data_IF_871486517639
#
_entry.id   IF_871486517639
#
_cell.length_a   1.000
_cell.length_b   1.000
_cell.length_c   1.000
_cell.angle_alpha   90.00
_cell.angle_beta   90.00
_cell.angle_gamma   90.00
#
_symmetry.space_group_name_H-M   'P 1'
#
loop_
_entity.id
_entity.type
_entity.pdbx_description
1 polymer ?
#
# COMPACT_ATOMS: atom_id res chain seq x y z
N UNK A 1 -18.11 6.04 35.73
CA UNK A 1 -16.87 5.49 34.62
C UNK A 1 -17.78 4.66 33.90
N UNK A 2 -17.97 5.41 32.71
CA UNK A 2 -18.71 4.57 31.45
C UNK A 2 -17.47 3.25 30.90
N UNK A 3 -17.24 2.25 31.02
CA UNK A 3 -16.40 1.22 30.33
C UNK A 3 -16.26 1.65 29.09
N UNK A 4 -15.43 1.26 28.42
CA UNK A 4 -15.29 1.24 27.30
C UNK A 4 -15.03 0.52 26.54
N UNK A 5 -16.49 0.70 26.15
CA UNK A 5 -17.00 -0.28 24.87
C UNK A 5 -15.89 -0.84 23.77
N UNK A 6 -16.32 -2.34 24.16
CA UNK A 6 -15.01 -3.23 23.06
C UNK A 6 -15.62 -3.23 21.34
N UNK A 7 -15.89 -3.42 20.24
CA UNK A 7 -15.93 -3.62 19.22
C UNK A 7 -15.50 -4.93 18.83
N UNK A 8 -16.10 -5.89 18.06
CA UNK A 8 -16.27 -7.39 17.73
C UNK A 8 -16.64 -7.64 16.24
N UNK A 9 -15.63 -8.43 15.61
CA UNK A 9 -16.08 -9.31 15.07
C UNK A 9 -16.30 -11.00 15.39
N UNK A 10 -17.11 -11.43 14.55
CA UNK A 10 -17.50 -13.21 14.95
C UNK A 10 -17.52 -13.65 13.84
N UNK A 11 -16.77 -14.71 13.28
CA UNK A 11 -17.24 -15.57 12.11
C UNK A 11 -18.36 -16.59 12.84
N UNK A 12 -19.31 -16.38 12.05
CA UNK A 12 -20.50 -17.78 12.53
C UNK A 12 -21.09 -18.62 11.24
N UNK A 13 -21.10 -20.16 11.46
CA UNK A 13 -21.52 -20.65 10.94
C UNK A 13 -23.11 -20.35 10.66
N UNK A 14 -23.55 -20.88 9.69
CA UNK A 14 -25.00 -20.79 8.90
C UNK A 14 -26.32 -21.42 10.43
N UNK A 15 -25.86 -22.29 10.92
CA UNK A 15 -26.47 -23.21 11.59
C UNK A 15 -26.38 -22.51 13.13
N UNK A 16 -25.81 -21.30 13.30
CA UNK A 16 -25.63 -20.61 14.83
C UNK A 16 -26.96 -20.10 15.54
N UNK A 17 -27.69 -19.36 14.08
CA UNK A 17 -28.87 -18.97 14.10
C UNK A 17 -29.85 -19.70 13.68
N UNK A 18 -31.61 -19.26 14.30
CA UNK A 18 -32.57 -19.90 13.57
C UNK A 18 -33.07 -19.18 12.50
N UNK A 19 -32.59 -19.35 11.43
CA UNK A 19 -32.79 -18.67 9.87
C UNK A 19 -34.47 -18.80 9.68
N UNK A 20 -35.42 -19.74 10.22
CA UNK A 20 -36.67 -19.51 9.97
C UNK A 20 -37.39 -18.73 10.89
N UNK A 21 -36.67 -18.37 12.21
CA UNK A 21 -37.76 -17.45 12.77
C UNK A 21 -36.60 -15.81 12.61
N UNK A 22 -37.50 -14.78 12.95
CA UNK A 22 -36.76 -13.37 13.09
C UNK A 22 -35.50 -13.49 14.13
N UNK A 23 -33.91 -13.44 13.21
CA UNK A 23 -32.64 -13.10 14.11
C UNK A 23 -32.99 -12.36 15.13
N UNK A 24 -33.38 -11.20 15.26
CA UNK A 24 -33.52 -10.03 16.27
C UNK A 24 -34.17 -10.68 17.40
N UNK A 25 -32.99 -10.34 18.71
CA UNK A 25 -33.42 -10.84 19.85
C UNK A 25 -32.71 -12.37 19.93
N UNK A 26 -32.48 -13.45 18.99
CA UNK A 26 -32.27 -14.75 19.26
C UNK A 26 -30.77 -13.95 20.45
N UNK A 27 -30.31 -15.43 20.50
CA UNK A 27 -28.95 -15.45 21.86
C UNK A 27 -28.35 -17.02 20.89
N UNK A 28 -27.18 -16.61 21.11
CA UNK A 28 -26.50 -17.59 21.01
C UNK A 28 -25.11 -17.56 21.75
N UNK A 29 -24.63 -19.02 22.16
CA UNK A 29 -23.35 -18.91 22.83
C UNK A 29 -22.00 -19.82 22.11
N UNK A 30 -21.16 -19.35 22.40
CA UNK A 30 -19.71 -19.93 21.68
C UNK A 30 -18.46 -19.78 23.02
N UNK A 31 -17.92 -20.91 23.07
CA UNK A 31 -16.85 -21.21 24.09
C UNK A 31 -15.49 -21.19 23.17
N UNK A 32 -14.51 -20.30 24.02
CA UNK A 32 -13.27 -20.22 23.48
C UNK A 32 -12.09 -21.41 23.65
N UNK A 33 -12.66 -22.88 23.87
CA UNK A 33 -12.33 -24.06 23.06
C UNK A 33 -12.24 -25.07 22.20
N UNK A 34 -12.84 -24.96 21.75
CA UNK A 34 -13.61 -25.79 20.38
C UNK A 34 -12.82 -25.55 19.35
N UNK A 35 -11.58 -26.13 19.00
CA UNK A 35 -11.20 -26.31 17.40
C UNK A 35 -10.67 -24.82 16.57
N UNK A 36 -9.50 -24.03 17.60
CA UNK A 36 -9.81 -22.82 17.05
C UNK A 36 -8.04 -22.04 16.81
N UNK A 37 -7.72 -21.73 15.89
CA UNK A 37 -6.67 -21.00 16.25
C UNK A 37 -6.05 -20.28 17.27
N UNK A 38 -5.38 -20.81 18.18
CA UNK A 38 -5.18 -20.38 19.92
C UNK A 38 -4.99 -18.57 20.55
N UNK A 39 -4.05 -18.45 19.05
CA UNK A 39 -3.42 -17.28 19.39
C UNK A 39 -3.83 -15.92 19.23
N UNK A 40 -4.94 -15.87 18.22
CA UNK A 40 -5.48 -14.29 17.97
C UNK A 40 -7.13 -14.46 19.20
N UNK A 41 -7.85 -15.34 18.63
CA UNK A 41 -9.53 -15.75 19.14
C UNK A 41 -9.10 -15.75 20.87
N UNK A 42 -8.78 -16.48 21.71
CA UNK A 42 -8.90 -16.49 22.81
C UNK A 42 -7.93 -15.60 23.32
N UNK A 43 -7.71 -13.95 22.90
CA UNK A 43 -7.25 -12.60 23.74
C UNK A 43 -8.64 -12.06 23.17
N UNK A 44 -9.61 -12.33 22.46
CA UNK A 44 -10.50 -11.04 21.96
C UNK A 44 -11.62 -12.05 23.61
N UNK A 45 -11.69 -13.16 23.32
CA UNK A 45 -12.25 -13.76 24.63
C UNK A 45 -12.09 -13.09 25.81
N UNK A 46 -10.68 -13.15 25.91
CA UNK A 46 -10.67 -12.25 27.25
C UNK A 46 -10.50 -11.13 27.69
N UNK A 47 -11.09 -10.26 26.68
CA UNK A 47 -11.15 -8.81 26.86
C UNK A 47 -12.72 -8.69 26.62
N UNK A 48 -13.56 -9.52 26.14
CA UNK A 48 -15.00 -9.37 26.03
C UNK A 48 -15.49 -9.24 27.22
N UNK A 49 -16.65 -7.85 27.11
CA UNK A 49 -17.01 -7.36 28.48
C UNK A 49 -18.52 -7.25 28.20
N UNK A 50 -19.50 -7.48 29.10
CA UNK A 50 -20.85 -7.00 28.94
C UNK A 50 -21.21 -5.66 28.36
N UNK A 51 -22.09 -5.67 27.30
CA UNK A 51 -22.58 -4.73 26.50
C UNK A 51 -21.69 -3.92 25.19
N UNK A 52 -20.35 -5.23 25.36
CA UNK A 52 -19.47 -4.47 23.81
C UNK A 52 -20.33 -5.72 22.45
N UNK A 53 -20.08 -4.46 21.71
CA UNK A 53 -20.74 -4.28 20.27
C UNK A 53 -19.81 -5.62 19.21
N UNK A 54 -20.91 -6.45 18.98
CA UNK A 54 -20.16 -7.65 17.93
C UNK A 54 -20.73 -7.50 16.35
N UNK A 55 -20.30 -7.72 15.26
CA UNK A 55 -20.45 -7.42 14.02
C UNK A 55 -21.16 -9.66 13.82
N UNK A 56 -21.77 -9.83 13.11
CA UNK A 56 -22.08 -11.22 12.97
C UNK A 56 -21.62 -11.67 10.92
N UNK A 57 -20.17 -12.62 10.88
CA UNK A 57 -20.08 -12.51 9.41
C UNK A 57 -20.20 -14.42 9.38
N UNK A 58 -20.91 -14.51 8.29
CA UNK A 58 -21.45 -16.11 8.15
C UNK A 58 -20.42 -16.51 7.21
N UNK A 59 -19.63 -17.34 7.90
CA UNK A 59 -18.12 -17.77 6.16
C UNK A 59 -18.42 -19.02 5.41
N UNK A 60 -19.90 -19.97 5.63
CA UNK A 60 -20.02 -21.01 5.03
C UNK A 60 -20.68 -20.92 3.88
N UNK A 61 -21.58 -20.19 3.49
CA UNK A 61 -22.42 -20.03 2.31
C UNK A 61 -22.31 -19.01 1.50
N UNK A 62 -21.15 -17.86 1.57
CA UNK A 62 -20.89 -17.24 0.65
C UNK A 62 -21.76 -15.68 1.19
N UNK A 63 -22.84 -15.95 2.15
CA UNK A 63 -23.69 -15.17 2.33
C UNK A 63 -23.39 -13.76 2.85
N UNK A 64 -21.77 -13.81 3.67
CA UNK A 64 -21.27 -12.84 4.09
C UNK A 64 -21.80 -11.84 5.50
N UNK A 65 -21.50 -10.18 5.25
CA UNK A 65 -22.28 -9.93 6.75
C UNK A 65 -23.67 -10.27 6.57
N UNK A 66 -24.13 -10.55 7.78
CA UNK A 66 -25.30 -11.05 8.52
C UNK A 66 -25.97 -9.45 9.39
N UNK A 67 -25.11 -9.26 10.50
CA UNK A 67 -25.89 -8.69 11.23
C UNK A 67 -25.19 -7.81 12.19
N UNK A 68 -25.67 -7.00 13.53
CA UNK A 68 -24.58 -6.60 14.44
C UNK A 68 -26.00 -6.91 15.42
N UNK A 69 -25.00 -6.70 16.97
CA UNK A 69 -25.37 -7.02 18.48
C UNK A 69 -24.53 -6.60 19.46
N UNK A 70 -24.52 -7.74 20.58
CA UNK A 70 -24.05 -6.62 21.71
C UNK A 70 -23.67 -8.73 22.38
N UNK A 71 -22.51 -8.33 23.59
CA UNK A 71 -22.07 -9.76 24.33
C UNK A 71 -23.03 -9.18 25.45
N UNK A 72 -24.04 -10.26 26.09
CA UNK A 72 -24.77 -10.46 26.90
C UNK A 72 -24.62 -10.75 28.29
N UNK A 73 -23.40 -11.50 27.59
CA UNK A 73 -22.76 -12.74 29.31
C UNK A 73 -21.76 -13.07 28.64
N UNK A 74 -20.83 -12.90 30.23
CA UNK A 74 -19.83 -13.24 29.77
C UNK A 74 -19.20 -14.36 31.03
N UNK A 75 -18.73 -15.61 30.86
CA UNK A 75 -18.61 -16.50 32.27
C UNK A 75 -17.31 -17.50 32.08
N UNK A 76 -16.01 -17.10 32.81
CA UNK A 76 -14.85 -18.22 33.07
C UNK A 76 -15.03 -19.29 33.69
N UNK A 77 -14.91 -20.55 32.87
CA UNK A 77 -15.45 -22.08 33.29
C UNK A 77 -14.05 -22.54 33.60
N UNK A 78 -14.60 -23.71 34.14
CA UNK A 78 -13.81 -25.03 34.62
C UNK A 78 -12.13 -25.12 33.42
N UNK A 79 -11.10 -25.30 33.57
CA UNK A 79 -9.94 -25.04 32.84
C UNK A 79 -9.87 -23.79 31.80
N UNK A 80 -9.94 -22.88 32.35
CA UNK A 80 -9.90 -21.46 31.50
C UNK A 80 -10.62 -21.29 30.89
N UNK A 81 -11.63 -21.97 30.36
CA UNK A 81 -12.75 -21.83 29.01
C UNK A 81 -13.35 -20.76 28.91
N UNK A 82 -13.62 -19.27 28.54
CA UNK A 82 -13.91 -18.41 28.45
C UNK A 82 -15.74 -19.02 27.16
N UNK A 83 -16.89 -18.81 27.84
CA UNK A 83 -18.07 -18.53 27.79
C UNK A 83 -18.79 -17.38 27.41
N UNK A 84 -19.13 -16.87 25.74
CA UNK A 84 -19.69 -15.63 25.65
C UNK A 84 -20.89 -15.93 25.01
N UNK A 85 -22.27 -14.77 25.88
CA UNK A 85 -23.17 -15.07 25.19
C UNK A 85 -23.67 -13.59 24.02
N UNK A 86 -23.83 -14.02 23.17
CA UNK A 86 -24.07 -12.87 22.30
C UNK A 86 -25.54 -12.57 21.69
N UNK A 87 -26.48 -11.68 21.97
CA UNK A 87 -27.70 -10.97 21.19
C UNK A 87 -27.56 -10.60 19.77
N UNK A 88 -28.34 -11.07 19.11
CA UNK A 88 -28.73 -10.35 17.42
C UNK A 88 -29.64 -9.42 17.95
N UNK A 89 -29.06 -7.79 17.40
CA UNK A 89 -29.95 -6.68 17.64
C UNK A 89 -30.37 -6.15 16.25
N UNK A 90 -29.60 -6.17 15.14
CA UNK A 90 -30.17 -5.53 13.64
C UNK A 90 -29.13 -6.40 12.83
N UNK A 91 -30.07 -6.60 11.69
CA UNK A 91 -29.52 -7.12 10.13
C UNK A 91 -28.90 -6.18 8.82
N UNK A 92 -28.17 -6.59 9.00
CA UNK A 92 -26.93 -5.79 7.94
C UNK A 92 -27.32 -6.42 6.47
N UNK A 93 -26.59 -5.93 5.27
CA UNK A 93 -26.95 -6.43 4.08
C UNK A 93 -25.42 -6.95 3.70
N UNK A 94 -25.82 -8.37 2.66
CA UNK A 94 -25.40 -9.22 2.92
C UNK A 94 -23.79 -8.90 2.02
N UNK A 95 -23.02 -8.68 2.51
CA UNK A 95 -21.49 -7.93 2.36
C UNK A 95 -20.12 -8.96 2.28
N UNK A 96 -19.77 -9.11 1.17
CA UNK A 96 -18.99 -10.12 1.26
C UNK A 96 -17.45 -9.74 1.88
N UNK A 97 -16.41 -10.66 2.29
CA UNK A 97 -14.98 -10.10 2.66
C UNK A 97 -14.24 -9.29 1.62
N UNK A 98 -14.69 -9.52 0.78
CA UNK A 98 -14.02 -9.28 -0.93
C UNK A 98 -14.43 -7.81 -1.73
N UNK A 99 -15.83 -7.45 -1.19
CA UNK A 99 -16.42 -5.86 -1.00
C UNK A 99 -16.19 -5.65 -0.14
N UNK A 100 -15.66 -5.86 1.06
CA UNK A 100 -15.21 -5.00 2.66
C UNK A 100 -13.79 -4.78 2.22
N UNK A 101 -13.16 -5.32 1.39
CA UNK A 101 -11.41 -5.19 1.40
C UNK A 101 -11.16 -3.92 0.31
N UNK A 102 -12.38 -3.54 -0.37
CA UNK A 102 -12.17 -2.90 -1.11
C UNK A 102 -12.13 -1.21 -0.45
N UNK A 103 -11.93 -1.50 0.37
CA UNK A 103 -12.16 -0.08 1.55
C UNK A 103 -10.53 -0.41 2.21
N UNK A 104 -9.78 0.91 1.48
CA UNK A 104 -8.20 0.60 2.05
C UNK A 104 -8.32 0.48 3.57
N UNK A 105 -8.92 0.96 4.71
CA UNK A 105 -9.14 1.12 6.01
C UNK A 105 -9.73 -0.54 6.67
N UNK A 106 -9.72 -0.85 5.72
CA UNK A 106 -10.33 -2.74 5.88
C UNK A 106 -9.84 -3.31 5.25
N UNK A 107 -8.79 -3.49 4.28
CA UNK A 107 -7.93 -4.22 3.70
C UNK A 107 -7.04 -5.33 4.73
N UNK A 108 -6.22 -4.60 5.42
CA UNK A 108 -5.61 -5.53 6.10
C UNK A 108 -6.14 -5.88 7.19
N UNK A 109 -7.21 -5.31 7.79
CA UNK A 109 -7.94 -6.09 8.93
C UNK A 109 -8.46 -7.46 8.65
N UNK A 110 -9.36 -7.40 7.07
CA UNK A 110 -9.98 -8.09 6.63
C UNK A 110 -8.83 -9.54 6.08
N UNK A 111 -7.89 -9.37 5.95
CA UNK A 111 -6.76 -10.21 5.05
C UNK A 111 -6.21 -11.28 6.35
N UNK A 112 -6.03 -10.21 7.66
CA UNK A 112 -5.70 -10.66 8.76
C UNK A 112 -7.07 -11.66 10.00
N UNK A 113 -7.91 -11.19 9.54
CA UNK A 113 -9.87 -12.15 10.23
C UNK A 113 -9.80 -13.37 9.78
N UNK A 114 -9.38 -13.83 8.54
CA UNK A 114 -10.02 -14.79 7.69
C UNK A 114 -9.71 -15.98 8.62
N UNK A 115 -9.25 -16.51 9.30
CA UNK A 115 -9.11 -17.72 10.38
C UNK A 115 -9.22 -17.70 11.42
N UNK A 116 -9.56 -16.48 11.81
CA UNK A 116 -9.97 -16.63 13.68
C UNK A 116 -11.21 -16.28 13.61
N UNK A 117 -12.18 -17.20 14.46
CA UNK A 117 -13.49 -16.71 15.01
C UNK A 117 -13.94 -15.58 15.62
N UNK A 118 -12.70 -15.06 16.33
CA UNK A 118 -13.64 -13.72 17.25
C UNK A 118 -12.35 -12.80 16.90
N UNK A 119 -12.42 -11.38 16.54
CA UNK A 119 -11.06 -10.51 16.59
C UNK A 119 -11.86 -9.16 16.92
N UNK A 120 -11.24 -8.90 17.70
CA UNK A 120 -11.50 -7.03 17.72
C UNK A 120 -11.45 -6.41 17.25
N UNK A 121 -11.90 -5.11 16.96
CA UNK A 121 -12.32 -4.39 15.93
C UNK A 121 -11.88 -2.73 16.54
N UNK A 122 -11.10 -1.76 15.69
CA UNK A 122 -11.18 -0.28 16.25
C UNK A 122 -12.62 -0.11 15.94
N UNK A 123 -13.36 0.92 16.85
CA UNK A 123 -14.57 1.97 16.30
C UNK A 123 -14.83 2.15 14.89
N UNK A 124 -13.50 2.74 14.52
CA UNK A 124 -13.32 2.87 13.07
C UNK A 124 -13.74 2.14 12.01
N UNK A 125 -13.38 1.07 12.35
CA UNK A 125 -13.56 -0.09 11.56
C UNK A 125 -14.91 -0.81 11.93
N UNK A 126 -15.32 -0.80 12.72
CA UNK A 126 -16.92 -0.87 13.32
C UNK A 126 -17.57 -0.01 12.76
N UNK A 127 -17.76 1.20 12.98
CA UNK A 127 -18.41 1.99 12.57
C UNK A 127 -18.82 2.24 10.47
N UNK A 128 -17.56 1.99 10.21
CA UNK A 128 -17.69 1.79 8.76
C UNK A 128 -18.17 1.04 8.23
N UNK A 129 -18.26 -0.22 8.80
CA UNK A 129 -18.93 -1.79 8.82
C UNK A 129 -20.28 -1.62 8.68
N UNK A 130 -20.66 -1.16 9.60
CA UNK A 130 -22.21 -1.05 10.02
C UNK A 130 -22.58 -0.11 9.07
N UNK A 131 -22.01 1.28 8.74
CA UNK A 131 -22.35 1.95 7.56
C UNK A 131 -22.56 1.68 6.29
N UNK A 132 -21.82 1.08 5.99
CA UNK A 132 -22.50 0.34 4.66
C UNK A 132 -22.59 -1.38 4.46
N UNK A 133 -23.08 -1.81 5.65
CA UNK A 133 -24.00 -3.24 6.01
C UNK A 133 -25.42 -2.22 6.10
N UNK A 134 -25.90 -1.27 6.60
CA UNK A 134 -27.14 -0.49 6.96
C UNK A 134 -27.30 0.54 4.95
N UNK A 135 -26.22 0.26 4.45
CA UNK A 135 -26.37 1.27 2.80
C UNK A 135 -26.10 2.43 3.21
N UNK A 136 -26.08 3.21 4.50
CA UNK A 136 -25.92 4.35 4.48
C UNK A 136 -24.57 5.04 3.61
N UNK A 137 -23.52 4.07 3.84
CA UNK A 137 -22.20 4.34 2.84
C UNK A 137 -22.35 3.20 1.56
N UNK A 138 -21.45 3.95 0.50
CA UNK A 138 -21.22 3.17 -0.51
C UNK A 138 -19.75 3.28 -0.44
N UNK A 139 -19.15 2.00 -1.01
CA UNK A 139 -17.61 2.41 -1.08
C UNK A 139 -17.25 2.79 -2.85
N UNK A 140 -16.67 3.77 -2.90
CA UNK A 140 -16.43 4.10 -4.34
C UNK A 140 -15.56 3.10 -5.32
N UNK A 141 -16.36 2.97 -6.40
CA UNK A 141 -15.66 1.68 -7.38
C UNK A 141 -15.07 3.25 -8.38
N UNK A 142 -14.05 2.33 -9.32
CA UNK A 142 -13.38 3.15 -9.96
C UNK A 142 -12.91 1.96 -11.37
N UNK A 143 -13.78 2.79 -12.83
CA UNK A 143 -13.20 2.10 -13.73
C UNK A 143 -12.57 3.28 -15.03
N UNK A 144 -11.95 2.56 -15.74
CA UNK A 144 -11.03 2.81 -16.60
C UNK A 144 -12.30 2.38 -17.96
N UNK A 145 -12.70 3.77 -18.70
CA UNK A 145 -13.38 4.01 -20.35
C UNK A 145 -12.41 4.20 -20.95
N UNK A 146 -12.59 3.55 -22.13
CA UNK A 146 -11.59 3.84 -23.30
C UNK A 146 -12.24 3.71 -24.41
N UNK A 147 -12.36 5.44 -24.97
CA UNK A 147 -13.48 5.69 -26.71
C UNK A 147 -12.30 6.20 -27.22
N UNK A 148 -13.37 6.69 -28.17
CA UNK A 148 -12.42 7.34 -29.24
C UNK A 148 -13.30 8.60 -29.75
N UNK A 149 -14.12 9.22 -29.02
CA UNK A 149 -14.72 10.44 -29.16
C UNK A 149 -14.54 11.23 -27.85
N UNK A 150 -14.87 12.75 -28.95
CA UNK A 150 -14.61 13.72 -28.21
C UNK A 150 -15.44 14.21 -27.15
N UNK A 151 -15.43 14.33 -25.44
CA UNK A 151 -16.37 14.81 -24.62
C UNK A 151 -15.82 15.96 -23.64
N UNK A 152 -17.44 16.50 -23.31
CA UNK A 152 -17.03 17.70 -23.29
C UNK A 152 -17.70 17.90 -21.88
N UNK A 153 -17.03 18.70 -20.51
CA UNK A 153 -17.44 18.84 -19.26
C UNK A 153 -18.62 19.13 -18.87
N UNK A 154 -19.39 18.28 -18.23
CA UNK A 154 -21.01 18.27 -17.74
C UNK A 154 -21.85 18.08 -18.70
N UNK A 155 -21.61 17.29 -19.67
CA UNK A 155 -22.60 16.46 -20.56
C UNK A 155 -22.76 15.31 -20.47
N UNK A 156 -23.65 14.89 -21.00
CA UNK A 156 -23.96 13.14 -20.26
C UNK A 156 -23.74 12.00 -21.82
N UNK A 157 -23.34 11.49 -22.02
CA UNK A 157 -23.02 10.64 -22.93
C UNK A 157 -23.63 8.92 -22.76
N UNK A 158 -23.74 8.62 -24.08
CA UNK A 158 -24.20 7.17 -24.37
C UNK A 158 -23.36 6.24 -24.50
N UNK A 159 -22.80 5.59 -23.95
CA UNK A 159 -21.74 4.15 -24.11
C UNK A 159 -22.87 2.94 -24.66
N UNK A 160 -22.54 2.53 -25.47
CA UNK A 160 -23.02 1.08 -26.09
C UNK A 160 -22.14 -0.19 -25.89
N UNK A 161 -22.84 -1.36 -25.32
CA UNK A 161 -21.90 -2.70 -25.10
C UNK A 161 -21.81 -3.25 -25.58
N UNK A 162 -22.80 -3.34 -26.79
CA UNK A 162 -21.91 -3.77 -28.03
C UNK A 162 -21.04 -2.83 -29.26
N UNK A 163 -20.65 -3.08 -30.46
CA UNK A 163 -20.15 -3.02 -31.58
C UNK A 163 -21.06 -2.54 -32.21
N UNK A 164 -21.73 -2.17 -33.40
CA UNK A 164 -22.31 -1.38 -34.13
C UNK A 164 -23.11 -3.33 -34.99
N UNK A 165 -22.34 -4.22 -35.03
CA UNK A 165 -22.68 -5.95 -35.63
C UNK A 165 -23.03 -6.27 -34.52
N UNK A 166 -23.31 -5.78 -33.44
CA UNK A 166 -23.59 -6.57 -32.13
C UNK A 166 -22.71 -7.69 -31.17
N UNK A 167 -21.67 -7.42 -31.51
CA UNK A 167 -20.33 -8.21 -31.18
C UNK A 167 -19.87 -7.31 -29.70
N UNK A 168 -20.03 -8.18 -28.39
CA UNK A 168 -19.75 -7.73 -27.10
C UNK A 168 -18.60 -6.61 -27.29
N UNK A 169 -19.00 -5.60 -26.60
CA UNK A 169 -17.17 -4.58 -26.28
C UNK A 169 -16.43 -5.75 -25.71
N UNK A 170 -14.94 -5.56 -25.67
CA UNK A 170 -13.94 -6.46 -24.97
C UNK A 170 -14.19 -5.60 -23.00
N UNK A 171 -13.92 -6.65 -22.15
CA UNK A 171 -14.81 -5.88 -20.67
C UNK A 171 -15.74 -6.15 -20.51
N UNK A 172 -17.05 -6.59 -21.63
CA UNK A 172 -18.21 -6.35 -21.45
C UNK A 172 -18.84 -6.88 -20.01
N UNK A 173 -18.29 -7.85 -19.19
CA UNK A 173 -18.73 -8.46 -17.91
C UNK A 173 -18.50 -6.84 -16.94
N UNK A 174 -17.91 -5.93 -16.92
CA UNK A 174 -17.68 -5.14 -15.84
C UNK A 174 -19.11 -3.97 -16.31
N UNK A 175 -19.68 -3.50 -17.49
CA UNK A 175 -20.75 -3.22 -17.58
C UNK A 175 -21.78 -3.56 -17.18
N UNK A 176 -22.13 -4.86 -16.83
CA UNK A 176 -23.27 -5.64 -15.68
C UNK A 176 -22.70 -5.02 -14.35
N UNK A 177 -21.35 -4.87 -13.72
CA UNK A 177 -21.37 -4.79 -12.62
C UNK A 177 -21.50 -2.97 -12.55
N UNK A 178 -21.18 -2.35 -13.54
CA UNK A 178 -21.08 -0.62 -12.66
C UNK A 178 -22.60 -0.55 -11.63
N UNK A 179 -22.69 0.58 -11.23
CA UNK A 179 -23.83 0.99 -10.71
C UNK A 179 -23.96 2.65 -10.71
N UNK A 180 -24.89 3.06 -10.84
CA UNK A 180 -24.87 4.73 -10.52
C UNK A 180 -24.21 5.22 -9.35
N UNK A 181 -23.62 6.20 -10.01
CA UNK A 181 -22.49 6.74 -8.95
C UNK A 181 -21.14 6.45 -8.93
N UNK A 182 -20.89 5.30 -9.78
CA UNK A 182 -19.33 4.78 -10.23
C UNK A 182 -18.00 5.62 -10.73
N UNK A 183 -17.04 5.54 -10.22
CA UNK A 183 -16.64 6.80 -11.15
C UNK A 183 -16.02 6.18 -11.97
N UNK A 184 -15.28 7.35 -13.02
CA UNK A 184 -14.77 7.07 -14.72
C UNK A 184 -13.72 8.01 -14.77
N UNK A 185 -12.61 7.16 -14.64
CA UNK A 185 -11.63 7.94 -15.89
C UNK A 185 -11.66 7.28 -17.27
N UNK A 186 -11.55 8.48 -18.01
CA UNK A 186 -11.89 8.63 -19.44
C UNK A 186 -10.59 8.20 -20.44
N UNK A 187 -10.52 7.24 -20.66
CA UNK A 187 -9.43 7.42 -21.94
C UNK A 187 -9.08 7.49 -23.72
N UNK A 188 -8.94 8.51 -23.93
CA UNK A 188 -8.96 8.69 -25.25
C UNK A 188 -7.75 8.08 -26.45
N UNK A 189 -8.26 7.63 -27.16
CA UNK A 189 -7.71 6.13 -27.92
C UNK A 189 -7.00 7.37 -29.67
N UNK A 190 -7.62 8.51 -29.28
CA UNK A 190 -7.43 9.42 -30.58
C UNK A 190 -6.26 10.46 -30.33
N UNK A 191 -6.72 10.72 -29.09
CA UNK A 191 -5.60 11.69 -28.24
C UNK A 191 -4.65 11.71 -27.44
N UNK A 192 -3.85 10.94 -28.57
CA UNK A 192 -2.35 10.39 -28.23
C UNK A 192 -2.57 9.50 -27.13
N UNK A 193 -3.33 8.49 -26.79
CA UNK A 193 -3.70 7.64 -26.30
C UNK A 193 -3.74 7.64 -24.89
N UNK A 194 -4.06 8.64 -24.29
CA UNK A 194 -4.28 9.54 -23.19
C UNK A 194 -5.57 9.21 -22.22
N UNK A 195 -5.49 9.21 -20.98
CA UNK A 195 -6.33 9.58 -19.90
C UNK A 195 -6.50 11.39 -20.02
N UNK A 196 -8.07 11.71 -20.24
CA UNK A 196 -8.03 13.09 -20.61
C UNK A 196 -9.16 13.94 -19.86
N UNK A 197 -9.89 12.77 -18.71
CA UNK A 197 -11.02 13.28 -18.04
C UNK A 197 -11.30 12.58 -17.16
N UNK A 198 -12.74 13.32 -16.17
CA UNK A 198 -13.04 11.84 -15.04
C UNK A 198 -14.61 12.17 -15.44
N UNK A 199 -15.36 11.58 -14.63
CA UNK A 199 -16.55 11.77 -14.74
C UNK A 199 -17.44 10.17 -13.60
N UNK A 200 -18.46 10.18 -13.87
CA UNK A 200 -19.22 8.69 -13.44
C UNK A 200 -20.58 8.42 -14.38
N UNK A 201 -21.14 7.36 -13.85
CA UNK A 201 -22.21 6.31 -14.34
C UNK A 201 -23.36 7.45 -13.42
N UNK A 202 -24.09 7.29 -15.04
CA UNK A 202 -25.44 8.58 -14.28
C UNK A 202 -26.66 7.26 -14.71
N UNK A 203 -26.22 6.64 -15.42
CA UNK A 203 -27.28 5.20 -15.95
C UNK A 203 -26.69 4.31 -16.30
N UNK A 204 -27.37 2.93 -15.10
CA UNK A 204 -27.30 1.37 -15.09
C UNK A 204 -27.44 1.26 -16.84
N UNK A 205 -26.75 -0.21 -17.06
CA UNK A 205 -27.32 -1.19 -18.21
C UNK A 205 -28.71 -0.84 -18.88
N UNK A 206 -29.77 -0.52 -19.83
CA UNK A 206 -30.59 -0.26 -20.45
C UNK A 206 -30.42 -0.39 -22.02
N UNK A 207 -31.87 -0.79 -22.30
CA UNK A 207 -31.81 -0.83 -23.79
C UNK A 207 -32.32 0.41 -24.28
N UNK A 208 -31.89 0.82 -24.93
CA UNK A 208 -32.47 2.07 -25.82
C UNK A 208 -33.59 1.58 -27.20
N UNK A 209 -34.36 2.60 -28.33
CA UNK A 209 -35.34 2.27 -29.06
C UNK A 209 -34.13 1.49 -30.09
N UNK A 210 -34.87 0.64 -31.41
CA UNK A 210 -33.69 0.21 -31.94
C UNK A 210 -33.39 1.66 -33.24
N UNK A 211 -32.14 1.48 -33.00
CA UNK A 211 -31.18 2.30 -34.04
C UNK A 211 -30.71 1.70 -35.66
N UNK A 212 -31.40 2.58 -36.62
CA UNK A 212 -31.01 1.91 -37.97
C UNK A 212 -29.56 1.70 -38.45
N UNK A 213 -29.54 0.43 -38.39
CA UNK A 213 -27.77 -0.34 -38.76
C UNK A 213 -27.63 -1.07 -37.39
N UNK A 214 -27.83 -0.50 -36.04
CA UNK A 214 -27.23 -0.90 -35.04
C UNK A 214 -27.83 -2.65 -34.81
N UNK A 215 -27.03 -3.85 -34.72
CA UNK A 215 -27.57 -4.75 -34.36
C UNK A 215 -27.94 -4.71 -32.66
N UNK A 216 -27.74 -4.12 -32.03
CA UNK A 216 -27.87 -4.12 -30.81
C UNK A 216 -27.59 -2.59 -29.94
N UNK A 217 -29.06 -2.08 -29.52
CA UNK A 217 -28.94 -0.90 -28.52
C UNK A 217 -28.85 -1.05 -26.49
N UNK A 218 -28.14 -1.67 -26.66
CA UNK A 218 -28.22 -1.68 -25.12
C UNK A 218 -26.35 -0.51 -24.61
N UNK A 219 -26.52 0.12 -23.69
CA UNK A 219 -26.24 1.15 -23.27
C UNK A 219 -26.01 1.30 -22.09
N UNK A 220 -25.10 2.25 -21.71
CA UNK A 220 -24.87 3.15 -20.09
C UNK A 220 -25.19 4.44 -20.70
N UNK A 221 -25.35 5.44 -19.52
CA UNK A 221 -25.21 6.79 -19.67
C UNK A 221 -23.87 6.81 -18.70
N UNK A 222 -23.35 7.99 -18.80
CA UNK A 222 -21.79 8.37 -18.24
C UNK A 222 -22.34 9.71 -18.36
N UNK A 223 -21.85 10.51 -17.51
CA UNK A 223 -21.55 12.14 -17.58
C UNK A 223 -19.78 12.38 -17.19
N UNK A 224 -19.93 12.97 -18.40
CA UNK A 224 -18.39 13.46 -18.31
C UNK A 224 -18.22 14.85 -16.96
N UNK A 225 -17.39 14.62 -15.61
CA UNK A 225 -17.74 15.65 -15.34
C UNK A 225 -16.70 17.03 -15.41
N UNK A 226 -15.61 16.49 -15.75
CA UNK A 226 -13.98 17.71 -16.15
C UNK A 226 -12.93 16.90 -17.24
N UNK A 227 -12.07 17.78 -17.51
CA UNK A 227 -11.06 17.53 -17.99
C UNK A 227 -10.38 17.74 -16.90
N UNK A 228 -8.98 16.80 -17.30
CA UNK A 228 -7.98 16.53 -16.67
C UNK A 228 -6.39 16.79 -17.57
N UNK A 229 -5.74 17.39 -16.93
CA UNK A 229 -4.30 16.92 -17.70
C UNK A 229 -4.09 15.87 -18.60
N UNK A 230 -4.03 15.59 -19.81
CA UNK A 230 -3.70 14.36 -20.15
C UNK A 230 -2.95 13.23 -19.75
N UNK A 231 -2.83 12.25 -19.15
CA UNK A 231 -1.98 11.45 -19.09
C UNK A 231 -2.08 10.41 -20.04
N UNK A 232 -0.64 10.54 -20.87
CA UNK A 232 -0.20 9.44 -21.87
C UNK A 232 0.26 8.10 -21.61
N UNK A 233 -0.28 6.82 -22.48
CA UNK A 233 -0.32 5.81 -21.98
C UNK A 233 1.29 5.46 -21.91
N UNK A 234 2.72 6.08 -22.63
CA UNK A 234 3.99 6.23 -22.41
C UNK A 234 3.88 6.85 -20.73
N UNK A 235 3.31 7.33 -20.06
CA UNK A 235 3.64 7.61 -19.16
C UNK A 235 2.87 6.80 -18.10
N UNK A 236 1.86 6.69 -18.16
CA UNK A 236 1.09 5.27 -17.33
C UNK A 236 1.72 4.13 -17.03
N UNK A 237 2.60 3.72 -18.34
CA UNK A 237 3.36 2.69 -18.63
C UNK A 237 4.28 2.97 -17.75
N UNK A 238 5.22 4.14 -17.24
CA UNK A 238 5.89 4.09 -16.30
C UNK A 238 5.78 3.86 -15.13
N UNK A 239 4.90 4.41 -14.22
CA UNK A 239 4.68 4.44 -13.09
C UNK A 239 4.21 3.20 -12.47
N UNK A 240 5.03 2.51 -11.40
CA UNK A 240 4.82 1.58 -10.86
C UNK A 240 3.77 0.96 -10.27
N UNK A 241 2.41 1.88 -9.84
CA UNK A 241 1.44 1.08 -9.30
C UNK A 241 0.59 1.04 -10.62
N UNK A 242 0.58 1.07 -11.87
CA UNK A 242 -0.12 1.06 -13.33
C UNK A 242 0.42 0.30 -14.46
N UNK A 243 2.02 0.29 -14.44
CA UNK A 243 2.90 -0.38 -15.37
C UNK A 243 2.51 -1.84 -15.65
N UNK A 244 1.87 -2.68 -14.65
CA UNK A 244 1.41 -4.09 -14.63
C UNK A 244 0.05 -4.06 -14.98
N UNK A 245 -1.21 -3.08 -15.44
CA UNK A 245 -2.50 -3.15 -15.51
C UNK A 245 -2.51 -3.81 -16.87
N UNK A 246 -2.98 -4.87 -17.34
CA UNK A 246 -3.50 -5.72 -18.23
C UNK A 246 -3.98 -4.92 -19.67
N UNK A 247 -5.00 -4.07 -18.94
CA UNK A 247 -5.97 -3.46 -20.22
C UNK A 247 -4.82 -1.59 -20.63
N UNK A 248 -4.06 -1.77 -19.82
CA UNK A 248 -2.88 -0.15 -20.55
C UNK A 248 -1.85 -1.16 -21.54
N UNK A 249 -1.63 -2.57 -21.49
CA UNK A 249 -0.86 -2.78 -23.04
C UNK A 249 -1.12 -2.94 -24.43
N UNK A 250 -0.33 -2.38 -25.31
CA UNK A 250 -0.72 -1.73 -26.73
C UNK A 250 -1.59 -3.26 -27.09
N UNK A 251 -1.55 -4.08 -26.39
CA UNK A 251 -2.54 -5.63 -27.29
C UNK A 251 -3.76 -5.60 -26.98
N UNK A 252 -4.44 -4.66 -25.46
CA UNK A 252 -5.11 -5.16 -24.57
C UNK A 252 -6.49 -3.60 -25.28
N UNK A 253 -7.30 -4.42 -26.11
CA UNK A 253 -8.34 -3.58 -26.68
C UNK A 253 -9.79 -3.57 -25.58
N UNK A 254 -9.35 -3.53 -24.27
CA UNK A 254 -10.14 -3.10 -23.40
C UNK A 254 -11.12 -2.28 -23.85
N UNK A 255 -12.42 -2.03 -23.49
CA UNK A 255 -13.25 -0.84 -23.82
C UNK A 255 -13.66 -0.09 -22.06
N UNK A 256 -13.77 -0.59 -21.41
CA UNK A 256 -14.32 -1.03 -19.67
C UNK A 256 -13.32 -1.95 -19.11
N UNK A 257 -12.22 -1.45 -18.09
CA UNK A 257 -12.09 -2.54 -16.91
C UNK A 257 -12.11 -1.58 -15.43
N UNK A 258 -12.16 -2.19 -14.77
CA UNK A 258 -12.23 -1.98 -13.39
C UNK A 258 -10.70 -2.08 -12.54
N UNK A 259 -10.41 -0.60 -12.34
CA UNK A 259 -9.07 -0.03 -11.36
C UNK A 259 -9.50 -0.49 -10.16
N UNK A 260 -8.39 -0.15 -8.73
CA UNK A 260 -8.59 0.37 -7.52
C UNK A 260 -8.54 1.94 -7.15
N UNK A 261 -8.69 2.10 -5.91
CA UNK A 261 -8.48 3.36 -5.58
C UNK A 261 -7.25 3.76 -5.49
N UNK A 262 -6.28 3.02 -5.32
CA UNK A 262 -4.74 3.38 -5.38
C UNK A 262 -4.20 3.79 -6.95
N UNK A 263 -4.93 2.92 -7.75
CA UNK A 263 -4.80 3.14 -9.62
C UNK A 263 -5.37 4.52 -9.83
N UNK A 264 -6.50 4.92 -9.55
CA UNK A 264 -7.47 5.88 -9.93
C UNK A 264 -6.94 6.86 -9.28
N UNK A 265 -6.20 7.24 -7.99
CA UNK A 265 -5.56 7.64 -7.34
C UNK A 265 -4.16 8.48 -8.08
N UNK A 266 -3.45 6.94 -8.17
CA UNK A 266 -2.28 7.71 -9.08
C UNK A 266 -2.05 8.08 -10.60
N UNK A 267 -3.61 8.04 -11.28
CA UNK A 267 -3.66 9.06 -13.05
C UNK A 267 -4.17 10.10 -12.39
N UNK A 268 -4.87 10.53 -11.30
CA UNK A 268 -5.01 11.91 -11.18
C UNK A 268 -4.16 12.74 -10.62
N UNK A 269 -2.81 11.60 -9.41
CA UNK A 269 -1.80 12.83 -9.50
C UNK A 269 -1.05 12.80 -10.14
N UNK A 270 -0.70 11.97 -11.38
CA UNK A 270 0.08 12.17 -12.69
C UNK A 270 -0.65 13.47 -13.39
N UNK A 271 -1.89 13.56 -13.34
CA UNK A 271 -2.28 14.09 -14.30
C UNK A 271 -2.17 15.75 -13.85
N UNK A 272 -2.09 15.85 -12.33
CA UNK A 272 -2.12 17.08 -11.11
C UNK A 272 -0.60 17.24 -11.55
N UNK A 273 -0.02 16.65 -12.09
CA UNK A 273 1.93 16.72 -11.96
C UNK A 273 2.52 16.61 -13.32
N UNK A 274 1.95 16.92 -14.46
CA UNK A 274 2.23 16.48 -15.94
C UNK A 274 2.91 15.06 -16.61
N UNK A 275 2.54 14.23 -15.68
CA UNK A 275 3.05 13.22 -15.83
C UNK A 275 4.50 12.57 -15.33
N UNK A 276 4.85 13.77 -14.64
CA UNK A 276 6.21 13.26 -13.58
C UNK A 276 5.96 13.76 -12.15
N UNK A 277 5.39 13.01 -11.56
CA UNK A 277 5.04 13.44 -9.96
C UNK A 277 6.55 13.01 -9.71
N UNK A 278 7.63 14.15 -9.65
CA UNK A 278 8.66 14.28 -8.78
C UNK A 278 8.42 14.85 -7.22
N UNK A 279 8.04 14.22 -6.50
CA UNK A 279 8.01 15.04 -4.89
C UNK A 279 9.01 15.64 -4.24
N UNK A 280 10.10 15.07 -4.99
CA UNK A 280 11.55 15.33 -4.85
C UNK A 280 12.42 16.45 -6.04
N UNK A 281 12.62 17.16 -5.84
CA UNK A 281 13.55 18.12 -6.54
C UNK A 281 14.57 17.65 -6.32
N UNK A 282 15.52 16.99 -7.50
CA UNK A 282 16.94 16.79 -7.56
C UNK A 282 17.78 18.19 -7.47
N UNK A 283 18.48 18.48 -6.87
CA UNK A 283 19.52 19.69 -7.02
C UNK A 283 20.64 19.26 -7.80
N UNK A 284 20.67 19.91 -8.96
CA UNK A 284 21.68 19.86 -9.87
C UNK A 284 22.89 20.10 -9.35
N UNK A 285 23.83 19.98 -9.34
CA UNK A 285 25.03 20.14 -8.51
C UNK A 285 25.80 21.03 -9.77
N UNK A 286 26.42 21.95 -10.16
CA UNK A 286 27.51 22.79 -11.36
C UNK A 286 28.54 21.94 -11.10
N UNK A 287 28.79 20.38 -11.58
CA UNK A 287 30.38 20.47 -11.63
C UNK A 287 30.71 19.95 -12.93
N UNK A 288 31.75 20.57 -13.40
CA UNK A 288 32.61 20.87 -14.97
C UNK A 288 32.86 19.17 -14.47
N UNK A 289 32.81 19.19 -16.29
CA UNK A 289 33.49 18.16 -17.09
C UNK A 289 33.50 16.85 -16.29
N UNK A 290 32.49 15.72 -16.86
CA UNK A 290 33.12 15.01 -17.95
C UNK A 290 31.85 14.26 -17.96
N UNK A 291 31.26 13.91 -19.14
CA UNK A 291 30.25 12.84 -19.18
C UNK A 291 31.22 11.55 -19.68
N UNK A 292 31.21 10.83 -18.31
CA UNK A 292 31.01 8.90 -18.38
C UNK A 292 30.46 8.92 -17.43
N UNK A 293 29.38 7.90 -18.02
CA UNK A 293 29.04 6.60 -16.95
C UNK A 293 28.51 6.24 -15.68
N UNK A 294 29.07 7.79 -14.63
CA UNK A 294 29.02 7.27 -13.49
C UNK A 294 28.08 8.23 -12.57
N UNK A 295 27.08 8.79 -13.27
CA UNK A 295 25.51 9.24 -12.69
C UNK A 295 24.89 8.27 -12.17
N UNK A 296 25.14 6.70 -12.68
CA UNK A 296 24.18 5.53 -12.01
C UNK A 296 24.82 5.13 -10.44
N UNK A 297 25.50 5.27 -9.49
CA UNK A 297 26.16 4.78 -8.54
C UNK A 297 26.31 5.98 -7.66
N UNK A 298 24.85 6.22 -6.85
CA UNK A 298 24.14 7.20 -5.95
C UNK A 298 23.64 6.55 -4.79
N UNK A 299 24.46 5.42 -4.07
CA UNK A 299 23.83 4.86 -3.02
C UNK A 299 23.29 5.49 -2.10
N UNK A 300 23.72 7.20 -1.34
CA UNK A 300 22.75 7.90 -0.69
C UNK A 300 21.85 8.69 -0.93
N UNK A 301 20.80 9.10 -0.23
CA UNK A 301 19.94 9.53 -0.97
C UNK A 301 19.80 10.59 0.19
N UNK A 302 19.81 11.89 0.50
CA UNK A 302 19.96 12.80 1.45
C UNK A 302 18.29 13.58 1.44
N UNK A 303 17.25 13.52 2.34
CA UNK A 303 15.91 14.07 2.10
C UNK A 303 16.20 15.36 2.79
N UNK A 304 16.27 16.65 2.43
CA UNK A 304 16.17 17.38 2.81
C UNK A 304 14.49 17.93 3.35
N UNK A 305 14.43 17.91 4.34
CA UNK A 305 12.66 18.40 5.33
C UNK A 305 12.94 19.60 6.19
N UNK A 306 11.84 20.46 5.66
CA UNK A 306 11.50 21.80 6.41
C UNK A 306 11.06 21.41 8.12
N UNK A 307 10.12 20.41 7.93
CA UNK A 307 9.86 20.08 9.53
C UNK A 307 9.90 18.60 9.99
N UNK A 308 10.41 18.51 11.35
CA UNK A 308 10.58 17.37 11.75
C UNK A 308 9.65 15.96 11.70
N UNK A 309 8.29 16.29 11.79
CA UNK A 309 7.71 15.14 11.84
C UNK A 309 7.32 15.01 10.38
N UNK A 310 7.81 15.46 9.25
CA UNK A 310 7.61 15.30 7.99
C UNK A 310 8.54 14.21 7.83
N UNK A 311 9.58 14.20 8.12
CA UNK A 311 10.69 13.40 7.74
C UNK A 311 10.65 12.18 7.48
N UNK A 312 10.43 11.32 8.60
CA UNK A 312 10.04 9.90 8.45
C UNK A 312 8.43 9.55 7.05
N UNK A 313 7.81 10.38 7.43
CA UNK A 313 6.56 10.43 6.30
C UNK A 313 7.05 10.21 4.58
N UNK A 314 7.91 11.63 4.53
CA UNK A 314 8.61 11.53 3.23
C UNK A 314 9.69 10.62 2.98
N UNK A 315 10.54 9.59 3.66
CA UNK A 315 11.15 8.39 3.90
C UNK A 315 10.12 7.38 3.49
N UNK A 316 9.15 7.42 4.25
CA UNK A 316 8.52 6.31 3.37
C UNK A 316 7.36 6.44 2.37
N UNK A 317 6.81 7.09 1.61
CA UNK A 317 6.58 7.73 0.55
C UNK A 317 7.69 7.36 -0.91
N UNK A 318 9.05 7.73 -0.54
CA UNK A 318 10.17 7.26 -1.09
C UNK A 318 9.94 5.82 -1.31
N UNK A 319 9.66 4.88 -0.36
CA UNK A 319 10.49 4.13 0.16
C UNK A 319 8.86 3.18 -0.55
N UNK A 320 8.13 3.61 -0.14
CA UNK A 320 6.62 2.67 -0.71
C UNK A 320 6.79 2.60 -2.51
N UNK A 321 7.35 4.05 -2.75
CA UNK A 321 7.35 3.61 -4.55
C UNK A 321 8.70 2.35 -5.08
N UNK A 322 9.52 2.38 -4.12
CA UNK A 322 10.62 1.58 -4.69
C UNK A 322 10.34 0.21 -3.98
N UNK A 323 8.92 -0.82 -3.29
CA UNK A 323 8.57 -1.64 -2.43
C UNK A 323 10.13 -1.97 -1.83
N UNK A 324 10.82 -1.59 -1.15
CA UNK A 324 11.72 -2.06 -0.62
C UNK A 324 11.37 -2.03 0.92
N UNK A 325 12.05 -3.10 1.85
CA UNK A 325 11.48 -3.40 3.13
C UNK A 325 13.17 -2.11 4.00
N UNK A 326 12.42 -1.34 5.07
CA UNK A 326 13.47 -0.68 5.26
C UNK A 326 13.67 -0.89 6.70
N UNK A 327 15.24 -0.70 7.14
CA UNK A 327 15.40 -0.69 8.15
C UNK A 327 15.79 0.54 8.88
N UNK A 328 15.02 1.24 10.01
CA UNK A 328 14.96 2.47 10.00
C UNK A 328 15.72 2.31 11.61
N UNK A 329 16.54 3.63 11.55
CA UNK A 329 17.03 3.72 12.78
C UNK A 329 17.41 5.72 12.80
N UNK A 330 18.16 6.15 13.96
CA UNK A 330 18.08 7.42 14.39
C UNK A 330 19.42 7.78 14.60
N UNK A 331 19.82 8.47 13.94
CA UNK A 331 21.42 9.32 13.88
C UNK A 331 21.75 10.07 15.42
N UNK A 332 23.09 9.41 15.90
CA UNK A 332 23.27 10.21 17.14
C UNK A 332 24.70 10.43 16.89
N UNK A 333 25.26 11.32 17.13
CA UNK A 333 26.70 11.80 17.52
C UNK A 333 27.99 10.54 17.71
N UNK A 334 27.20 9.45 18.56
CA UNK A 334 28.29 8.41 18.77
C UNK A 334 27.90 7.04 17.78
N UNK A 335 26.85 7.57 16.50
CA UNK A 335 27.07 6.47 15.51
C UNK A 335 28.11 6.31 14.92
N UNK A 336 28.68 5.15 15.09
CA UNK A 336 29.95 5.04 14.69
C UNK A 336 30.04 3.77 13.13
N UNK A 337 31.04 3.46 12.76
CA UNK A 337 31.64 2.58 11.96
C UNK A 337 31.27 0.87 12.63
N UNK A 338 31.56 0.93 13.33
CA UNK A 338 31.40 -0.78 14.11
C UNK A 338 29.65 -0.65 14.13
N UNK A 339 28.56 0.10 13.62
CA UNK A 339 27.14 0.27 13.63
C UNK A 339 26.95 -0.07 12.51
N UNK A 340 27.63 0.44 11.30
CA UNK A 340 27.94 0.22 9.70
C UNK A 340 28.32 -1.00 9.27
N UNK A 341 29.35 -1.56 9.79
CA UNK A 341 29.84 -2.10 9.85
C UNK A 341 29.85 -3.89 10.46
N UNK A 342 29.98 -3.60 11.81
CA UNK A 342 29.87 -4.58 12.74
C UNK A 342 31.25 -5.06 13.52
N UNK A 343 30.89 -5.51 14.58
CA UNK A 343 31.92 -5.68 15.70
C UNK A 343 32.18 -7.20 16.33
N UNK A 344 33.32 -7.76 16.73
CA UNK A 344 32.94 -8.78 17.86
C UNK A 344 32.55 -8.21 18.77
N UNK A 345 31.50 -9.00 19.63
CA UNK A 345 30.96 -8.78 21.15
C UNK A 345 31.39 -10.31 21.60
N UNK A 346 31.45 -10.24 22.93
CA UNK A 346 31.49 -11.70 23.29
C UNK A 346 30.46 -12.15 23.82
N UNK A 347 29.76 -13.48 23.87
CA UNK A 347 28.43 -14.05 24.45
C UNK A 347 28.37 -14.36 25.66
N UNK A 348 27.65 -15.37 26.22
CA UNK A 348 27.33 -15.66 27.36
C UNK A 348 28.89 -16.69 28.42
N UNK A 349 29.06 -17.27 27.16
CA UNK A 349 30.05 -18.16 27.85
C UNK A 349 31.77 -17.43 27.30
N UNK A 350 31.96 -15.99 27.25
CA UNK A 350 33.03 -15.04 26.71
C UNK A 350 33.80 -15.57 25.43
N UNK A 351 33.37 -16.11 24.37
CA UNK A 351 33.56 -16.83 23.60
C UNK A 351 33.16 -15.29 22.47
N UNK A 352 34.13 -14.68 21.51
CA UNK A 352 33.96 -13.77 20.46
C UNK A 352 33.03 -14.34 19.65
N UNK A 353 31.50 -13.23 19.27
CA UNK A 353 31.14 -13.90 17.49
C UNK A 353 30.94 -12.34 17.55
N UNK A 354 30.74 -12.01 15.89
CA UNK A 354 30.41 -11.36 15.06
C UNK A 354 29.84 -11.01 14.46
N UNK A 355 29.09 -10.07 14.85
CA UNK A 355 27.60 -8.92 15.37
C UNK A 355 27.95 -8.23 13.52
N UNK A 356 26.80 -8.28 12.62
CA UNK A 356 27.12 -7.74 11.04
C UNK A 356 26.32 -6.25 11.68
N UNK A 357 26.67 -5.30 10.83
CA UNK A 357 26.52 -4.00 11.19
C UNK A 357 25.42 -3.80 10.24
N UNK A 358 24.63 -2.84 10.20
CA UNK A 358 23.93 -1.98 9.13
C UNK A 358 23.49 -2.31 7.79
N UNK A 359 24.92 -2.25 7.14
CA UNK A 359 25.10 -2.12 5.72
C UNK A 359 25.98 -3.32 5.18
N UNK A 360 26.58 -4.27 6.42
CA UNK A 360 27.34 -5.65 6.07
C UNK A 360 25.70 -6.54 6.26
N UNK A 361 25.28 -6.10 7.20
CA UNK A 361 23.73 -6.73 7.44
C UNK A 361 22.35 -6.73 6.09
N UNK A 362 22.45 -5.69 5.86
CA UNK A 362 20.91 -5.05 4.90
C UNK A 362 21.32 -4.81 3.63
N UNK A 363 22.83 -4.69 3.36
CA UNK A 363 22.78 -4.93 1.93
C UNK A 363 22.77 -5.85 1.32
N UNK A 364 22.25 -6.54 0.01
CA UNK A 364 21.07 -7.38 0.21
C UNK A 364 22.67 -8.71 0.15
N UNK A 365 21.40 -9.26 0.78
CA UNK A 365 21.24 -11.10 0.37
C UNK A 365 20.08 -11.13 -0.61
N UNK A 366 19.40 -10.38 -0.48
CA UNK A 366 17.78 -10.13 -1.51
C UNK A 366 17.40 -8.58 -1.14
N UNK A 367 17.04 -8.65 -2.91
CA UNK A 367 17.35 -7.00 -4.05
C UNK A 367 16.33 -5.97 -3.02
N UNK A 368 15.91 -6.06 -1.92
CA UNK A 368 14.94 -5.05 -1.65
C UNK A 368 15.15 -4.52 -0.27
N UNK A 369 16.54 -4.71 0.65
CA UNK A 369 16.62 -3.83 2.02
C UNK A 369 16.96 -2.57 1.99
N UNK A 370 16.42 -1.33 2.53
CA UNK A 370 16.94 -0.18 2.53
C UNK A 370 17.11 0.26 3.95
N UNK A 371 18.60 1.22 4.59
CA UNK A 371 18.63 1.58 5.70
C UNK A 371 18.43 2.76 5.52
N UNK A 372 17.25 3.84 6.74
CA UNK A 372 16.98 4.60 6.75
C UNK A 372 17.38 5.31 8.78
N UNK A 373 18.15 6.16 8.28
CA UNK A 373 18.76 7.01 9.30
C UNK A 373 17.85 8.72 9.17
N UNK A 374 17.38 8.62 10.56
CA UNK A 374 16.16 10.13 10.79
C UNK A 374 17.55 10.54 11.18
N UNK A 375 17.38 12.09 11.81
CA UNK A 375 18.81 12.85 12.48
C UNK A 375 19.78 12.40 11.63
N UNK A 376 19.86 12.80 10.30
CA UNK A 376 21.40 12.22 9.48
C UNK A 376 22.14 13.56 9.85
N UNK A 377 21.55 14.99 10.12
CA UNK A 377 22.33 15.73 10.74
C UNK A 377 23.38 15.72 11.80
N UNK A 378 22.98 14.93 12.80
CA UNK A 378 23.94 14.62 13.75
C UNK A 378 24.89 13.23 13.79
N UNK A 379 24.77 13.00 12.42
CA UNK A 379 26.09 11.37 11.80
C UNK A 379 26.79 12.33 11.23
N UNK A 380 28.26 11.85 11.60
CA UNK A 380 29.91 12.27 10.89
C UNK A 380 29.74 11.60 9.35
N UNK A 381 30.02 11.95 8.54
CA UNK A 381 29.60 11.28 7.11
C UNK A 381 30.87 10.55 7.30
N UNK A 382 32.09 10.83 7.92
CA UNK A 382 33.36 10.25 7.50
C UNK A 382 33.19 8.63 8.25
N UNK A 383 32.32 8.36 8.55
CA UNK A 383 32.60 6.62 8.99
C UNK A 383 31.73 5.36 7.94
N UNK A 384 31.36 6.48 6.45
CA UNK A 384 30.93 5.96 5.31
C UNK A 384 32.45 5.99 4.75
N UNK A 385 33.24 6.05 4.95
CA UNK A 385 34.77 6.68 4.00
C UNK A 385 34.79 4.80 3.53
N UNK A 386 34.44 3.79 4.25
CA UNK A 386 34.72 2.70 4.20
C UNK A 386 34.12 1.99 2.95
N UNK A 387 32.92 2.41 3.56
CA UNK A 387 31.96 2.16 1.92
C UNK A 387 32.26 2.81 0.98
N UNK A 388 32.24 3.88 1.04
CA UNK A 388 33.00 5.04 -0.06
C UNK A 388 34.15 4.49 -1.21
N UNK A 389 34.85 3.87 -0.19
CA UNK A 389 35.92 3.36 -0.94
C UNK A 389 35.62 2.20 -1.55
N UNK A 390 35.00 1.48 -1.36
CA UNK A 390 34.74 0.37 -2.15
C UNK A 390 33.86 0.76 -3.21
N UNK A 391 32.83 1.92 -3.25
CA UNK A 391 32.10 2.29 -4.54
C UNK A 391 32.72 2.57 -5.42
N UNK A 392 34.13 3.41 -5.29
CA UNK A 392 35.46 4.20 -6.10
C UNK A 392 36.21 3.02 -6.53
N UNK A 393 35.82 1.71 -6.34
CA UNK A 393 36.70 0.54 -6.45
C UNK A 393 37.60 -0.33 -5.88
N UNK A 394 38.14 0.57 -4.81
CA UNK A 394 39.12 -0.16 -3.55
C UNK A 394 39.02 -1.89 -3.01
N UNK A 395 39.44 -2.06 -2.85
CA UNK A 395 39.10 -3.43 -2.33
C UNK A 395 39.64 -3.63 -0.55
N UNK A 396 38.49 -3.47 0.11
CA UNK A 396 38.44 -3.00 1.60
C UNK A 396 38.75 -4.50 2.41
N UNK A 397 39.73 -4.42 3.39
CA UNK A 397 39.54 -5.69 4.65
C UNK A 397 38.61 -5.34 5.40
N UNK A 398 37.58 -6.14 6.03
CA UNK A 398 36.86 -5.79 6.98
C UNK A 398 37.12 -6.27 8.49
N UNK A 399 36.86 -5.87 9.44
CA UNK A 399 37.68 -6.84 11.34
C UNK A 399 36.50 -7.90 11.35
N UNK A 400 36.25 -8.94 9.98
CA UNK A 400 35.66 -10.25 9.90
C UNK A 400 36.82 -11.56 9.36
N UNK A 401 36.72 -12.49 10.17
CA UNK A 401 37.84 -13.52 9.81
C UNK A 401 36.51 -14.80 9.24
N UNK A 402 37.26 -15.36 8.23
CA UNK A 402 36.58 -16.35 7.49
C UNK A 402 36.99 -17.81 7.75
N UNK A 403 36.41 -18.94 7.51
CA UNK A 403 36.70 -20.09 8.37
C UNK A 403 38.11 -20.27 8.03
N UNK A 404 38.84 -19.97 7.41
CA UNK A 404 40.35 -20.41 7.19
C UNK A 404 41.00 -19.03 7.84
N UNK A 405 40.16 -18.29 8.54
CA UNK A 405 41.50 -17.62 9.75
C UNK A 405 41.75 -16.52 8.75
N UNK A 406 41.19 -16.30 7.78
CA UNK A 406 41.87 -14.64 6.83
C UNK A 406 40.43 -13.65 7.01
N UNK A 407 40.63 -12.43 6.72
CA UNK A 407 40.22 -11.27 7.28
C UNK A 407 39.06 -11.57 5.52
N UNK A 408 38.27 -10.76 5.53
CA UNK A 408 37.25 -10.60 4.37
C UNK A 408 37.00 -9.42 3.87
N UNK A 409 37.33 -9.64 2.75
CA UNK A 409 37.28 -8.61 1.52
C UNK A 409 36.06 -8.23 1.23
N UNK A 410 35.99 -7.13 0.88
CA UNK A 410 34.80 -6.16 0.30
C UNK A 410 35.14 -5.60 -0.94
N UNK A 411 34.56 -5.84 -1.74
CA UNK A 411 34.63 -5.24 -2.86
C UNK A 411 33.69 -5.41 -4.24
N UNK A 412 33.81 -4.88 -5.36
CA UNK A 412 32.81 -4.31 -6.02
C UNK A 412 32.94 -5.99 -7.11
N UNK A 413 33.54 -6.69 -6.91
CA UNK A 413 33.54 -8.32 -7.90
C UNK A 413 32.21 -9.11 -7.18
N UNK A 414 32.01 -9.75 -8.26
CA UNK A 414 31.23 -10.85 -7.95
C UNK A 414 31.49 -11.77 -6.54
N UNK A 415 32.69 -11.97 -6.77
CA UNK A 415 33.34 -13.06 -5.80
C UNK A 415 33.78 -13.09 -4.46
N UNK A 416 33.71 -11.44 -4.28
CA UNK A 416 33.77 -11.26 -2.81
C UNK A 416 33.13 -11.46 -2.06
N UNK A 417 33.46 -11.58 -0.51
CA UNK A 417 32.86 -12.07 0.44
C UNK A 417 31.57 -10.76 0.72
N UNK A 418 31.49 -9.66 0.68
CA UNK A 418 30.27 -9.05 0.70
C UNK A 418 30.32 -8.25 -0.91
N UNK A 419 28.86 -8.03 -1.49
CA UNK A 419 29.21 -7.55 -2.68
C UNK A 419 28.57 -6.83 -2.68
N UNK A 420 28.94 -5.83 -3.69
CA UNK A 420 28.41 -4.52 -3.70
C UNK A 420 27.10 -4.71 -4.43
N UNK A 421 25.75 -4.14 -3.88
CA UNK A 421 24.68 -4.05 -5.06
C UNK A 421 24.05 -2.47 -5.24
N UNK A 422 24.25 -2.15 -6.84
CA UNK A 422 23.74 -1.11 -6.84
C UNK A 422 22.36 -0.43 -6.97
N UNK A 423 21.45 -1.39 -6.48
CA UNK A 423 20.17 -0.97 -6.15
C UNK A 423 20.40 -1.10 -4.98
N UNK A 424 20.92 -1.30 -3.90
CA UNK A 424 20.94 -0.75 -2.64
C UNK A 424 20.93 0.59 -1.71
N UNK A 425 20.42 1.22 -1.08
CA UNK A 425 20.20 2.49 -0.64
C UNK A 425 20.63 2.65 0.63
N UNK A 426 21.24 4.11 1.17
CA UNK A 426 20.93 4.78 2.35
C UNK A 426 20.04 5.71 2.27
N UNK A 427 18.78 5.74 3.24
CA UNK A 427 18.23 7.01 3.34
C UNK A 427 18.55 7.87 4.13
N UNK A 428 18.84 9.00 4.65
CA UNK A 428 19.80 10.01 5.06
C UNK A 428 18.41 11.11 5.39
N UNK A 429 18.03 11.10 7.06
CA UNK A 429 16.99 12.59 6.58
C UNK A 429 17.31 13.58 7.68
N UNK A 430 17.61 14.71 6.88
CA UNK A 430 18.38 15.80 7.24
C UNK A 430 17.11 17.05 7.43
N UNK A 431 17.57 17.77 8.51
CA UNK A 431 16.90 19.17 8.83
C UNK A 431 17.92 20.60 8.67
N UNK A 432 19.10 19.82 8.51
CA UNK A 432 20.24 21.04 7.71
C UNK A 432 19.70 21.40 6.36
N UNK A 433 19.79 22.89 6.31
CA UNK A 433 19.50 23.59 5.09
C UNK A 433 20.71 23.33 4.03
N UNK A 434 20.29 23.61 2.52
CA UNK A 434 21.12 22.99 1.33
C UNK A 434 22.55 23.54 1.69
N UNK A 435 22.83 25.04 2.19
CA UNK A 435 24.25 25.26 1.98
C UNK A 435 24.96 24.95 2.96
N UNK A 436 24.33 24.57 4.54
CA UNK A 436 24.90 23.55 5.42
C UNK A 436 25.00 22.41 4.83
N UNK A 437 24.55 21.77 4.63
CA UNK A 437 24.83 20.37 3.94
C UNK A 437 26.26 20.73 3.21
N UNK A 438 26.41 21.39 1.96
CA UNK A 438 27.40 21.30 1.16
C UNK A 438 28.70 22.16 1.85
N UNK A 439 28.99 22.72 3.04
CA UNK A 439 29.65 23.17 3.72
C UNK A 439 30.41 21.89 4.35
N UNK A 440 28.97 21.29 4.98
CA UNK A 440 29.52 20.26 6.13
C UNK A 440 30.01 19.08 5.93
N UNK A 441 29.48 18.15 4.60
CA UNK A 441 29.83 17.24 4.38
C UNK A 441 30.54 17.58 3.35
N UNK A 442 32.03 16.26 2.94
CA UNK A 442 33.02 16.18 2.51
C UNK A 442 32.31 15.96 0.62
N UNK A 443 33.19 16.80 -0.46
CA UNK A 443 33.06 16.73 -1.68
C UNK A 443 32.90 15.56 -2.10
N UNK A 444 33.87 13.96 -1.46
CA UNK A 444 33.68 12.79 -2.09
C UNK A 444 32.30 12.36 -1.55
N UNK A 445 31.87 12.28 -0.28
CA UNK A 445 30.56 11.75 -0.10
C UNK A 445 29.24 12.68 -0.65
N UNK A 446 29.34 13.53 -0.86
CA UNK A 446 28.61 14.70 -2.00
C UNK A 446 28.66 13.63 -3.13
N UNK A 447 29.80 13.30 -3.84
CA UNK A 447 29.84 12.74 -5.29
C UNK A 447 28.96 11.22 -5.12
N UNK A 448 28.99 11.01 -4.54
CA UNK A 448 27.65 10.17 -4.26
C UNK A 448 26.75 9.90 -3.49
N UNK A 449 26.32 10.87 -3.16
CA UNK A 449 24.90 11.34 -2.76
C UNK A 449 24.15 11.92 -3.56
N UNK A 450 23.17 11.86 -3.62
CA UNK A 450 21.38 12.91 -3.98
C UNK A 450 20.86 13.30 -3.00
N UNK A 451 21.07 14.58 -3.07
CA UNK A 451 20.63 15.44 -2.50
C UNK A 451 18.68 16.14 -2.84
N UNK A 452 17.60 15.57 -1.98
CA UNK A 452 16.74 15.70 -2.47
C UNK A 452 15.93 16.33 -1.59
N UNK A 453 15.36 17.83 -1.71
CA UNK A 453 14.34 18.72 -1.46
C UNK A 453 12.92 18.16 -1.11
N UNK A 454 12.16 17.44 -0.49
CA UNK A 454 10.88 17.79 0.06
C UNK A 454 10.21 18.50 -0.28
N UNK A 455 9.17 18.80 -0.82
CA UNK A 455 8.47 20.02 -1.07
C UNK A 455 7.15 19.79 0.09
N UNK A 456 7.38 21.12 0.35
CA UNK A 456 5.53 21.23 1.27
C UNK A 456 4.46 22.26 0.47
N UNK A 457 3.48 20.86 0.96
CA UNK A 457 2.56 21.40 0.12
C UNK A 457 2.23 22.84 1.00
N UNK A 458 1.64 23.96 -0.07
CA UNK A 458 1.15 25.40 0.74
C UNK A 458 0.01 25.25 1.28
#
# INVERSE_FOLDING_TARGET
MTEAVNYFWLNCGYTRWNHNEPLIEQTTLFESGAQFNPSQGFRAFKKAEIGDKVIFYQVQTDTGLLGLGEITSVQTGAQNKIRVTFRFDELLKPLTIDFLKRSEALDYRMNNMKETLFNQLTKEEFDLIVALGQGQEKLPRYFFLAESEAFEPGEIYTIYTHTYNGIKRNGYHFYNQLEVGDNLVFYNRNKNQSVIGIGEVTKHIHEKPPIPGRTNSTAIEVRYDKNITPVTLSQLNKHPKLKNLYFLQENAKQAIASMSQTQYDAIIDMSKNDGVNKPFETINQPVHSEQTKDEALKPFILLVVGQHDEGLKAANELLDKTNANPVITTGHPDFSEEMLYGKYLPNEAGALYYREGFITHLMPKNDKSYLVIDNFNRVDSDIFQTYINVLEGYEVTLPRYNKDGQMIIWSRQKDSFYHFNPNWHIIGITYDDIDVIKEKYSAQFLKYTRIVKVKQDK
#
